data_IF_441749380411
#
_entry.id   IF_441749380411
#
_cell.length_a   1.000
_cell.length_b   1.000
_cell.length_c   1.000
_cell.angle_alpha   90.00
_cell.angle_beta   90.00
_cell.angle_gamma   90.00
#
_symmetry.space_group_name_H-M   'P 1'
#
loop_
_entity.id
_entity.type
_entity.pdbx_description
1 polymer ?
#
# COMPACT_ATOMS: atom_id res chain seq x y z
N UNK A 1 -1.72 -2.12 20.49
CA UNK A 1 -1.79 -2.16 19.16
C UNK A 1 -1.73 -1.24 18.49
N UNK A 2 -1.09 0.09 18.51
CA UNK A 2 -1.22 1.27 17.93
C UNK A 2 -0.54 1.86 17.02
N UNK A 3 -0.14 0.97 15.68
CA UNK A 3 0.97 0.82 15.12
C UNK A 3 0.75 1.38 13.08
N UNK A 4 -0.28 0.15 12.59
CA UNK A 4 -0.67 0.22 11.46
C UNK A 4 -1.61 1.13 10.78
N UNK A 5 -2.47 1.67 11.94
CA UNK A 5 -3.65 2.38 10.98
C UNK A 5 -3.07 3.79 11.94
N UNK A 6 -1.92 4.34 12.46
CA UNK A 6 -1.05 5.96 12.25
C UNK A 6 -0.52 6.39 10.87
N UNK A 7 0.09 5.71 10.00
CA UNK A 7 0.65 5.92 8.70
C UNK A 7 -0.70 6.76 8.13
N UNK A 8 -1.71 5.65 7.66
CA UNK A 8 -2.97 5.91 7.08
C UNK A 8 -3.79 7.27 7.92
N UNK A 9 -3.86 7.12 8.79
CA UNK A 9 -4.51 8.50 9.16
C UNK A 9 -4.10 9.81 9.49
N UNK A 10 -2.36 9.71 9.43
CA UNK A 10 -1.74 10.95 9.22
C UNK A 10 -1.36 10.70 8.04
N UNK A 11 -1.29 10.27 6.86
CA UNK A 11 -1.35 10.60 5.31
C UNK A 11 -3.17 11.26 5.19
N UNK A 12 -4.10 10.40 5.84
CA UNK A 12 -5.22 10.84 5.43
C UNK A 12 -5.55 12.68 5.93
N UNK A 13 -4.89 13.04 6.97
CA UNK A 13 -5.53 14.25 7.59
C UNK A 13 -4.26 14.94 6.74
N UNK A 14 -3.35 15.11 6.68
CA UNK A 14 -2.07 15.66 5.57
C UNK A 14 -2.22 15.95 4.32
N UNK A 15 -3.08 14.81 3.67
CA UNK A 15 -3.58 15.04 2.30
C UNK A 15 -4.99 15.87 2.53
N UNK A 16 -5.72 15.66 3.47
CA UNK A 16 -6.87 16.56 2.99
C UNK A 16 -6.59 17.88 3.34
N UNK A 17 -5.26 18.43 4.64
CA UNK A 17 -5.33 19.33 4.84
C UNK A 17 -4.64 20.34 3.52
N UNK A 18 -3.48 19.39 3.22
CA UNK A 18 -2.82 19.78 1.69
C UNK A 18 -3.89 20.03 0.82
N UNK A 19 -5.40 19.28 0.20
CA UNK A 19 -6.57 19.33 -0.45
C UNK A 19 -6.99 20.99 -0.02
N UNK A 20 -7.45 21.27 0.92
CA UNK A 20 -7.87 22.12 1.61
C UNK A 20 -6.90 23.86 1.41
N UNK A 21 -5.84 23.73 1.41
CA UNK A 21 -4.67 24.79 1.54
C UNK A 21 -4.79 24.97 -0.32
N UNK A 22 -4.64 24.12 -0.96
CA UNK A 22 -4.74 24.20 -2.61
C UNK A 22 -6.00 24.75 -2.95
N UNK A 23 -7.17 24.18 -2.28
CA UNK A 23 -8.80 25.12 -2.57
C UNK A 23 -8.73 26.80 -2.47
N UNK A 24 -8.11 27.25 -1.04
CA UNK A 24 -8.27 28.22 -0.35
C UNK A 24 -6.93 29.30 -0.85
N UNK A 25 -5.97 28.76 -1.32
CA UNK A 25 -4.64 29.34 -2.20
C UNK A 25 -4.94 29.69 -3.25
N UNK A 26 -5.13 30.94 -3.87
CA UNK A 26 -5.07 31.41 -4.86
C UNK A 26 -3.98 31.10 -5.68
N UNK A 27 -4.48 31.08 -7.16
CA UNK A 27 -2.79 30.03 -7.81
C UNK A 27 -1.39 30.97 -7.59
N UNK A 28 -0.75 30.80 -6.69
CA UNK A 28 0.52 30.46 -6.83
C UNK A 28 0.67 29.42 -7.47
N UNK A 29 1.24 29.53 -8.76
CA UNK A 29 2.01 28.52 -9.77
C UNK A 29 2.89 27.59 -8.97
N UNK A 30 2.63 27.28 -7.73
CA UNK A 30 3.59 25.84 -7.64
C UNK A 30 3.32 25.00 -8.33
N UNK A 31 4.19 24.93 -9.26
CA UNK A 31 5.08 24.16 -10.13
C UNK A 31 5.02 23.28 -9.01
N UNK A 32 4.76 21.94 -8.92
CA UNK A 32 4.98 20.94 -7.91
C UNK A 32 6.12 20.03 -9.05
N UNK A 33 7.78 20.46 -8.63
CA UNK A 33 8.50 19.86 -9.58
C UNK A 33 7.99 18.78 -9.69
N UNK A 34 8.54 17.94 -10.90
CA UNK A 34 8.72 16.71 -11.52
C UNK A 34 9.56 15.84 -10.63
N UNK A 35 9.13 15.99 -9.37
CA UNK A 35 9.67 14.71 -8.54
C UNK A 35 10.37 13.15 -8.77
N UNK A 36 10.20 12.92 -10.03
CA UNK A 36 9.73 11.34 -10.53
C UNK A 36 11.31 10.55 -10.15
N UNK A 37 12.23 11.35 -9.77
CA UNK A 37 13.29 10.29 -9.32
C UNK A 37 12.91 9.95 -7.97
N UNK A 38 12.89 10.96 -6.97
CA UNK A 38 11.99 10.45 -5.71
C UNK A 38 11.36 10.06 -5.46
N UNK A 39 10.17 9.86 -6.22
CA UNK A 39 9.29 9.23 -6.30
C UNK A 39 9.47 7.70 -6.48
N UNK A 40 10.43 7.38 -7.45
CA UNK A 40 10.74 6.09 -7.99
C UNK A 40 11.53 5.41 -6.58
N UNK A 41 12.46 6.46 -6.50
CA UNK A 41 12.87 6.13 -4.90
C UNK A 41 12.57 5.67 -3.47
N UNK A 42 10.94 6.27 -3.86
CA UNK A 42 9.88 6.26 -2.48
C UNK A 42 9.25 4.70 -3.36
N UNK A 43 8.95 4.46 -4.11
CA UNK A 43 8.62 3.16 -4.51
C UNK A 43 9.18 2.07 -4.39
N UNK A 44 10.65 2.11 -5.11
CA UNK A 44 11.59 1.07 -4.36
C UNK A 44 11.79 1.11 -3.07
N UNK A 45 11.83 2.10 -2.23
CA UNK A 45 11.96 1.87 -0.87
C UNK A 45 10.72 0.62 -0.02
N UNK A 46 9.33 1.12 -0.41
CA UNK A 46 8.41 0.32 -0.17
C UNK A 46 8.09 -0.70 -0.63
N UNK A 47 8.81 -1.33 -1.71
CA UNK A 47 8.68 -2.54 -2.54
C UNK A 47 9.71 -3.56 -1.99
N UNK A 48 10.76 -2.78 -1.48
CA UNK A 48 12.12 -3.24 -0.92
C UNK A 48 11.39 -3.60 0.73
N UNK A 49 10.99 -2.90 1.32
CA UNK A 49 10.32 -3.29 2.73
C UNK A 49 9.14 -3.53 3.28
N UNK A 50 8.15 -3.85 2.15
CA UNK A 50 6.31 -4.18 2.25
C UNK A 50 6.00 -4.71 3.70
N UNK A 51 6.92 -6.26 3.55
CA UNK A 51 7.11 -7.20 4.96
C UNK A 51 6.82 -6.48 6.10
N UNK A 52 8.01 -5.43 6.09
CA UNK A 52 8.36 -4.88 7.63
C UNK A 52 7.24 -3.14 7.77
N UNK A 53 6.87 -2.79 9.00
CA UNK A 53 6.40 -1.51 9.26
C UNK A 53 7.63 -0.64 8.61
N UNK A 54 6.61 0.54 7.93
CA UNK A 54 6.81 1.50 7.20
C UNK A 54 6.46 2.65 7.75
N UNK A 55 6.86 3.58 7.89
CA UNK A 55 6.54 5.10 8.45
C UNK A 55 6.61 6.33 7.35
N UNK A 56 5.56 7.04 7.31
CA UNK A 56 6.20 8.25 6.36
C UNK A 56 7.12 8.70 6.42
N UNK A 57 7.41 9.14 7.57
CA UNK A 57 8.60 10.38 7.25
C UNK A 57 9.99 9.34 7.50
N UNK A 58 10.21 7.40 7.20
CA UNK A 58 11.03 6.55 6.14
C UNK A 58 10.99 7.04 5.21
N UNK A 59 10.00 7.02 4.27
CA UNK A 59 9.56 6.98 3.01
C UNK A 59 10.02 8.85 2.51
N UNK A 60 9.38 9.86 3.68
CA UNK A 60 10.08 11.01 3.05
C UNK A 60 11.94 11.52 3.08
N UNK A 61 12.51 10.30 4.33
CA UNK A 61 13.82 10.46 4.62
C UNK A 61 14.56 10.06 3.41
N UNK A 62 14.38 8.72 2.46
CA UNK A 62 14.37 7.88 1.19
C UNK A 62 14.33 8.68 0.19
N UNK A 63 13.17 9.77 -0.16
CA UNK A 63 13.14 10.16 -1.14
C UNK A 63 13.92 11.79 -1.07
N UNK A 64 14.24 12.39 -0.21
CA UNK A 64 14.50 13.64 0.17
C UNK A 64 13.72 14.71 -0.07
N UNK A 65 11.97 14.64 0.46
CA UNK A 65 11.18 15.20 0.17
C UNK A 65 10.54 15.43 1.60
N UNK A 66 9.79 16.95 1.62
CA UNK A 66 9.00 16.75 2.84
C UNK A 66 7.40 16.31 2.58
N UNK A 67 6.80 16.00 3.93
CA UNK A 67 5.56 14.81 3.81
C UNK A 67 4.70 15.53 2.70
N UNK A 68 4.25 17.19 3.18
CA UNK A 68 3.67 17.58 2.05
C UNK A 68 3.85 17.67 0.59
N UNK A 69 4.98 17.75 -0.12
CA UNK A 69 5.92 17.56 -1.01
C UNK A 69 5.63 15.98 -1.56
N UNK A 70 5.91 15.06 -0.53
CA UNK A 70 5.75 13.75 -1.27
C UNK A 70 4.44 13.48 -1.59
N UNK A 71 3.32 13.49 -0.71
CA UNK A 71 1.81 13.08 -0.77
C UNK A 71 1.69 13.99 -1.99
N UNK A 72 1.79 15.03 -2.22
CA UNK A 72 0.99 16.06 -3.64
C UNK A 72 1.65 14.91 -4.61
N UNK A 73 3.39 14.83 -4.77
CA UNK A 73 4.08 14.42 -5.74
C UNK A 73 3.74 13.16 -6.39
N UNK A 74 3.28 12.53 -5.09
CA UNK A 74 3.00 10.71 -5.55
C UNK A 74 1.74 10.73 -6.20
N UNK A 75 0.61 11.30 -5.71
CA UNK A 75 -0.68 11.17 -5.54
C UNK A 75 -0.36 11.80 -7.47
N UNK A 76 0.52 12.76 -8.05
CA UNK A 76 0.17 13.33 -9.01
C UNK A 76 0.87 12.33 -9.87
N UNK A 77 1.95 11.79 -9.29
CA UNK A 77 2.84 10.72 -10.28
C UNK A 77 2.33 9.19 -10.59
N UNK A 78 1.60 8.93 -9.06
CA UNK A 78 1.10 7.29 -9.27
C UNK A 78 -0.51 7.43 -8.92
N UNK A 79 -1.16 8.59 -9.07
CA UNK A 79 -2.54 8.54 -8.73
C UNK A 79 -3.55 7.50 -7.72
N UNK A 80 -2.55 7.67 -6.43
CA UNK A 80 -2.66 7.12 -5.04
C UNK A 80 -2.07 7.76 -4.28
N UNK A 81 -2.47 7.46 -2.95
CA UNK A 81 -1.77 8.06 -2.25
C UNK A 81 0.06 6.94 -1.65
N UNK A 82 0.87 6.97 -1.04
CA UNK A 82 1.86 6.39 -0.39
C UNK A 82 1.37 4.80 0.18
N UNK A 83 0.56 5.68 1.21
CA UNK A 83 0.29 3.94 1.93
C UNK A 83 -0.53 3.53 1.27
N UNK A 84 -1.90 3.66 -0.11
CA UNK A 84 -2.72 2.71 -0.65
C UNK A 84 -1.74 2.16 -1.48
N UNK A 85 -0.43 2.64 -2.33
CA UNK A 85 0.36 1.96 -3.06
C UNK A 85 1.28 0.81 -2.26
N UNK A 86 1.56 1.15 -0.93
CA UNK A 86 2.66 0.19 0.18
C UNK A 86 1.41 -1.36 0.15
N UNK A 87 -0.15 -1.01 0.89
CA UNK A 87 -1.46 -1.58 0.80
C UNK A 87 -1.03 -2.10 -0.66
N UNK A 88 -1.40 -2.08 -1.90
CA UNK A 88 -1.27 -2.97 -3.04
C UNK A 88 0.10 -3.59 -3.18
N UNK A 89 1.00 -3.39 -3.29
CA UNK A 89 1.75 -4.00 -2.46
C UNK A 89 2.06 -5.11 -2.16
N UNK A 90 1.47 -5.09 -0.64
CA UNK A 90 1.51 -6.24 0.27
C UNK A 90 0.06 -7.33 -0.31
N UNK A 91 -1.04 -6.77 -0.65
CA UNK A 91 -1.64 -7.38 -1.65
C UNK A 91 -1.54 -8.46 -2.90
N UNK A 92 -0.48 -7.27 -3.30
CA UNK A 92 -0.01 -8.18 -4.63
C UNK A 92 0.82 -9.65 -4.24
N UNK A 93 1.74 -9.66 -3.34
CA UNK A 93 2.46 -10.22 -2.14
C UNK A 93 1.66 -11.17 -1.95
N UNK A 94 0.34 -11.43 -0.91
CA UNK A 94 -0.60 -11.84 -0.40
C UNK A 94 -1.18 -12.74 -1.69
N UNK A 95 -1.49 -12.13 -2.49
CA UNK A 95 -2.57 -13.09 -3.82
C UNK A 95 -1.16 -14.46 -4.08
N UNK A 96 -0.08 -13.80 -4.40
CA UNK A 96 1.04 -15.18 -4.53
C UNK A 96 1.14 -15.98 -3.43
N UNK A 97 1.09 -15.71 -2.26
CA UNK A 97 1.56 -16.81 -0.95
C UNK A 97 -0.05 -17.53 -0.97
N UNK A 98 -1.01 -16.68 -1.27
CA UNK A 98 -2.72 -17.58 -1.33
C UNK A 98 -2.51 -18.56 -2.39
N UNK A 99 -2.26 -18.40 -3.27
CA UNK A 99 -1.95 -19.11 -4.49
C UNK A 99 -0.93 -20.24 -4.48
N UNK A 100 -0.50 -20.18 -3.69
CA UNK A 100 0.82 -20.98 -3.39
C UNK A 100 0.12 -21.93 -2.16
N UNK A 101 -1.04 -22.10 -1.61
CA UNK A 101 -1.60 -22.20 -0.35
C UNK A 101 -1.05 -22.03 1.05
N UNK A 102 -0.96 -20.67 1.34
CA UNK A 102 -0.40 -20.99 2.09
C UNK A 102 -1.54 -19.68 3.01
N UNK A 103 -1.60 -20.47 4.38
CA UNK A 103 -3.01 -19.74 5.28
C UNK A 103 -2.99 -18.15 5.38
N UNK A 104 -4.26 -17.75 5.06
CA UNK A 104 -4.42 -16.26 5.13
C UNK A 104 -4.03 -15.40 6.38
N UNK A 105 -3.72 -15.89 7.60
CA UNK A 105 -3.13 -15.61 8.42
C UNK A 105 -1.75 -15.17 8.63
N UNK A 106 -1.44 -16.46 8.00
CA UNK A 106 0.40 -16.45 7.72
C UNK A 106 0.64 -15.20 6.47
N UNK A 107 0.11 -15.89 5.39
CA UNK A 107 0.23 -14.52 4.22
C UNK A 107 -0.09 -13.22 4.84
N UNK A 108 -1.20 -12.44 5.74
CA UNK A 108 -0.90 -11.65 6.49
C UNK A 108 -0.21 -11.38 7.05
N UNK A 109 0.58 -11.64 7.92
CA UNK A 109 2.09 -11.57 8.47
C UNK A 109 3.22 -11.16 7.58
N UNK A 110 3.47 -12.32 6.89
CA UNK A 110 4.63 -12.33 5.67
C UNK A 110 4.04 -11.28 4.80
N UNK A 111 3.51 -10.31 4.59
CA UNK A 111 3.42 -9.31 3.95
C UNK A 111 3.08 -8.12 4.89
N UNK A 112 3.43 -8.04 5.75
CA UNK A 112 3.16 -6.78 6.92
C UNK A 112 1.95 -6.17 7.35
N UNK A 113 1.18 -7.07 6.82
CA UNK A 113 -0.73 -6.74 7.81
C UNK A 113 -0.52 -6.90 9.13
N UNK A 114 -0.14 -6.13 10.18
CA UNK A 114 -0.51 -6.27 11.58
C UNK A 114 -1.69 -6.67 12.21
N UNK A 115 -2.87 -6.82 10.74
CA UNK A 115 -4.34 -7.09 11.85
C UNK A 115 -4.87 -8.04 10.80
N UNK A 116 -5.11 -8.68 11.33
CA UNK A 116 -6.01 -9.89 9.52
C UNK A 116 -7.13 -9.64 9.78
N UNK A 117 -8.01 -8.74 10.69
CA UNK A 117 -9.59 -8.27 9.82
C UNK A 117 -8.78 -6.85 8.97
N UNK A 118 -8.13 -6.49 8.94
CA UNK A 118 -7.68 -5.33 7.88
C UNK A 118 -7.36 -5.61 7.00
N UNK A 119 -6.31 -6.95 6.65
CA UNK A 119 -6.29 -7.52 5.46
C UNK A 119 -7.32 -8.45 4.98
N UNK A 120 -8.16 -9.00 5.74
CA UNK A 120 -9.38 -9.40 5.03
C UNK A 120 -10.16 -8.64 4.65
N UNK A 121 -10.30 -7.59 4.89
CA UNK A 121 -11.26 -6.22 4.82
C UNK A 121 -10.45 -5.92 2.96
N UNK A 122 -9.50 -4.96 3.33
CA UNK A 122 -8.58 -4.75 2.19
C UNK A 122 -8.27 -5.83 1.15
N UNK A 123 -7.94 -6.98 1.40
CA UNK A 123 -8.02 -8.00 0.19
C UNK A 123 -9.91 -8.15 -0.41
N UNK A 124 -10.23 -8.12 0.34
CA UNK A 124 -12.07 -8.75 -0.39
C UNK A 124 -12.54 -7.47 -0.98
N UNK A 125 -11.61 -6.11 -0.36
CA UNK A 125 -12.31 -4.78 -1.50
C UNK A 125 -11.45 -5.05 -2.75
N UNK A 126 -10.63 -5.13 -2.46
CA UNK A 126 -9.27 -4.92 -3.69
C UNK A 126 -9.58 -6.46 -4.63
N UNK A 127 -9.55 -7.55 -4.26
CA UNK A 127 -9.79 -9.00 -5.08
C UNK A 127 -11.13 -9.23 -5.15
N UNK A 128 -11.89 -8.79 -4.39
CA UNK A 128 -13.62 -8.65 -4.65
C UNK A 128 -13.96 -10.27 -3.93
N UNK A 129 -12.97 -11.30 -3.08
CA UNK A 129 -13.56 -12.62 -2.68
C UNK A 129 -12.56 -12.87 -1.53
N UNK A 130 -12.75 -13.20 -0.57
CA UNK A 130 -12.13 -13.28 1.07
C UNK A 130 -11.15 -14.18 0.71
N UNK A 131 -9.92 -14.16 1.72
CA UNK A 131 -8.46 -14.55 1.45
C UNK A 131 -8.50 -16.13 1.19
N UNK A 132 -9.21 -16.20 2.15
CA UNK A 132 -9.24 -18.10 2.05
C UNK A 132 -10.31 -18.60 0.68
N UNK A 133 -11.00 -17.90 0.89
CA UNK A 133 -12.19 -18.19 -0.63
C UNK A 133 -11.10 -18.21 -2.15
N UNK A 134 -10.41 -17.07 -1.98
CA UNK A 134 -9.63 -17.12 -3.20
C UNK A 134 -8.57 -18.68 -3.01
N UNK A 135 -7.82 -18.82 -2.21
CA UNK A 135 -6.76 -19.12 -1.27
C UNK A 135 -7.36 -20.70 -2.07
N UNK A 136 -8.78 -21.38 -1.73
CA UNK A 136 -9.02 -22.47 -1.84
C UNK A 136 -9.22 -22.83 -3.46
N UNK A 137 -9.77 -21.83 -4.28
CA UNK A 137 -9.75 -22.03 -5.93
C UNK A 137 -9.00 -22.65 -6.02
N UNK A 138 -7.13 -22.06 -5.59
CA UNK A 138 -5.97 -22.67 -6.11
C UNK A 138 -5.89 -23.94 -5.83
N UNK A 139 -6.22 -24.61 -4.58
CA UNK A 139 -5.83 -26.04 -3.89
C UNK A 139 -6.94 -26.57 -5.37
N UNK A 140 -7.85 -26.58 -5.54
CA UNK A 140 -8.79 -27.25 -6.22
C UNK A 140 -8.12 -27.57 -7.47
N UNK A 141 -7.56 -27.18 -8.22
CA UNK A 141 -6.97 -26.73 -9.54
C UNK A 141 -5.82 -27.72 -9.58
N UNK A 142 -4.92 -28.19 -8.28
CA UNK A 142 -4.10 -29.00 -8.00
C UNK A 142 -4.09 -30.12 -7.86
N UNK A 143 -5.37 -30.76 -7.11
CA UNK A 143 -6.23 -31.54 -6.94
C UNK A 143 -6.51 -32.28 -8.41
N UNK A 144 -6.96 -31.56 -9.62
CA UNK A 144 -7.26 -32.04 -10.73
C UNK A 144 -6.17 -32.14 -11.42
N UNK A 145 -5.19 -32.08 -11.77
CA UNK A 145 -3.92 -32.04 -12.42
C UNK A 145 -3.21 -34.02 -11.93
N UNK A 146 -3.65 -33.98 -11.09
CA UNK A 146 -2.82 -35.48 -10.59
C UNK A 146 -3.99 -37.00 -10.81
N UNK A 147 -5.12 -36.85 -11.41
CA UNK A 147 -6.05 -37.45 -12.09
C UNK A 147 -5.78 -37.81 -13.44
N UNK A 148 -4.26 -37.96 -14.15
CA UNK A 148 -4.41 -38.25 -15.71
C UNK A 148 -3.59 -38.62 -15.79
#
# INVERSE_FOLDING_TARGET
MKGSNEFGKEENLLFLISLLIQQYSQPFENCVPECREEIEKACAFMEQHYAQRIYLDQICCCAGLSKSTLLRAFARSKGVTPYSYLENIRIGKAKKLLEQGVPPVEAALQTGFSDQSHFTNYFNRFIGLAPGVYRDIFKGMEESTHEG
#
